data_IF_348169264515
#
_entry.id   IF_348169264515
#
_cell.length_a   1.000
_cell.length_b   1.000
_cell.length_c   1.000
_cell.angle_alpha   90.00
_cell.angle_beta   90.00
_cell.angle_gamma   90.00
#
_symmetry.space_group_name_H-M   'P 1'
#
loop_
_entity.id
_entity.type
_entity.pdbx_description
1 polymer ?
#
# COMPACT_ATOMS: atom_id res chain seq x y z
N UNK A 1 4.52 8.28 -4.94
CA UNK A 1 4.78 7.90 -6.40
C UNK A 1 4.69 9.21 -7.32
N UNK A 2 4.42 10.28 -7.08
CA UNK A 2 4.42 11.21 -8.06
C UNK A 2 5.92 12.00 -7.72
N UNK A 3 6.98 11.85 -6.56
CA UNK A 3 8.22 12.38 -7.10
C UNK A 3 9.32 11.73 -7.69
N UNK A 4 8.76 10.53 -8.44
CA UNK A 4 10.30 10.04 -9.68
C UNK A 4 9.86 10.70 -10.65
N UNK A 5 8.37 11.23 -10.92
CA UNK A 5 8.73 11.96 -12.34
C UNK A 5 8.85 13.33 -12.25
N UNK A 6 9.24 13.99 -10.88
CA UNK A 6 9.85 15.59 -11.11
C UNK A 6 11.34 15.51 -11.42
N UNK A 7 11.90 14.59 -10.59
CA UNK A 7 13.25 13.84 -10.86
C UNK A 7 14.08 14.00 -12.39
N UNK A 8 12.76 13.47 -13.34
CA UNK A 8 13.62 13.03 -14.39
C UNK A 8 13.45 14.12 -15.52
N UNK A 9 13.28 15.31 -15.07
CA UNK A 9 12.90 16.79 -15.87
C UNK A 9 14.05 17.66 -16.04
N UNK A 10 14.78 17.50 -14.88
CA UNK A 10 15.95 18.02 -14.09
C UNK A 10 17.40 17.45 -14.30
N UNK A 11 18.09 18.48 -15.75
CA UNK A 11 18.99 17.48 -15.86
C UNK A 11 20.54 17.32 -14.42
N UNK A 12 19.74 18.48 -13.62
CA UNK A 12 20.99 18.13 -12.27
C UNK A 12 20.69 17.00 -11.68
N UNK A 13 19.60 16.56 -12.12
CA UNK A 13 19.09 15.10 -10.81
C UNK A 13 20.07 14.10 -10.67
N UNK A 14 20.89 13.65 -11.57
CA UNK A 14 22.07 13.07 -11.37
C UNK A 14 22.88 12.74 -10.84
N UNK A 15 23.43 14.02 -10.28
CA UNK A 15 24.52 13.99 -8.97
C UNK A 15 23.68 12.99 -7.50
N UNK A 16 24.80 12.78 -7.08
CA UNK A 16 24.60 11.70 -6.32
C UNK A 16 23.77 12.30 -5.32
N UNK A 17 23.97 13.49 -4.98
CA UNK A 17 22.88 14.47 -4.11
C UNK A 17 21.43 14.53 -4.49
N UNK A 18 21.22 14.54 -5.95
CA UNK A 18 19.93 14.58 -6.43
C UNK A 18 19.52 13.52 -6.32
N UNK A 19 19.99 12.62 -6.80
CA UNK A 19 19.38 10.61 -6.52
C UNK A 19 19.55 10.85 -4.27
N UNK A 20 19.72 11.56 -3.51
CA UNK A 20 19.69 11.37 -2.45
C UNK A 20 18.45 12.02 -2.15
N UNK A 21 18.39 13.51 -2.46
CA UNK A 21 17.13 14.37 -1.98
C UNK A 21 15.81 13.79 -2.61
N UNK A 22 15.63 13.35 -3.76
CA UNK A 22 14.47 12.18 -4.27
C UNK A 22 14.23 11.05 -3.14
N UNK A 23 15.11 10.20 -2.71
CA UNK A 23 14.82 9.48 -2.01
C UNK A 23 14.16 9.71 -0.78
N UNK A 24 15.06 10.79 -0.01
CA UNK A 24 14.35 11.64 1.11
C UNK A 24 13.20 12.16 0.88
N UNK A 25 12.33 13.14 -0.51
CA UNK A 25 10.81 13.15 -0.38
C UNK A 25 10.43 12.06 -0.63
N UNK A 26 10.84 11.07 -1.42
CA UNK A 26 10.01 10.42 -1.61
C UNK A 26 9.37 9.67 -0.47
N UNK A 27 10.17 9.22 0.62
CA UNK A 27 10.55 8.45 1.51
C UNK A 27 9.65 9.06 2.80
N UNK A 28 9.44 10.40 2.60
CA UNK A 28 9.10 11.65 3.73
C UNK A 28 7.15 11.56 2.84
N UNK A 29 7.14 12.06 1.65
CA UNK A 29 5.84 11.92 1.60
C UNK A 29 4.73 10.36 1.59
N UNK A 30 5.42 9.30 1.44
CA UNK A 30 4.78 7.93 1.71
C UNK A 30 4.23 7.64 3.13
N UNK A 31 6.19 8.05 4.18
CA UNK A 31 5.46 7.89 5.21
C UNK A 31 4.13 8.46 6.07
N UNK A 32 4.09 9.66 5.33
CA UNK A 32 2.94 10.32 5.97
C UNK A 32 1.39 9.80 5.35
N UNK A 33 1.39 8.93 3.94
CA UNK A 33 -0.02 8.92 3.21
C UNK A 33 -1.03 7.67 4.54
N UNK A 34 0.18 6.38 4.54
CA UNK A 34 -0.62 5.59 5.28
C UNK A 34 -1.52 5.72 6.66
N UNK A 35 -0.60 6.32 7.53
CA UNK A 35 -1.18 6.97 8.71
C UNK A 35 -2.57 8.11 8.46
N UNK A 36 -1.88 9.47 7.66
CA UNK A 36 -2.53 10.11 6.96
C UNK A 36 -4.13 9.69 7.18
N UNK A 37 -4.22 9.00 5.57
CA UNK A 37 -5.57 8.56 5.26
C UNK A 37 -6.22 7.89 6.19
N UNK A 38 -5.60 6.79 7.00
CA UNK A 38 -5.97 6.45 8.16
C UNK A 38 -6.99 7.12 9.20
N UNK A 39 -5.93 8.39 9.76
CA UNK A 39 -6.80 9.09 10.40
C UNK A 39 -7.83 9.89 10.00
N UNK A 40 -7.34 10.10 8.75
CA UNK A 40 -8.74 11.40 7.88
C UNK A 40 -10.27 10.43 7.75
N UNK A 41 -9.81 9.06 7.56
CA UNK A 41 -10.93 7.82 7.75
C UNK A 41 -11.55 8.10 8.82
N UNK A 42 -10.67 8.15 10.29
CA UNK A 42 -11.50 8.19 11.33
C UNK A 42 -12.74 8.71 12.07
N UNK A 43 -12.03 10.16 11.03
CA UNK A 43 -12.72 11.16 11.36
C UNK A 43 -14.29 11.13 10.85
N UNK A 44 -14.28 10.57 9.55
CA UNK A 44 -15.66 10.59 8.41
C UNK A 44 -16.04 9.40 8.33
N UNK A 45 -15.72 8.17 9.18
CA UNK A 45 -16.20 7.33 8.73
C UNK A 45 -16.56 6.14 10.49
N UNK A 46 -17.93 5.72 10.67
CA UNK A 46 -18.29 5.19 11.97
C UNK A 46 -17.18 3.76 12.18
N UNK A 47 -17.12 3.61 13.17
CA UNK A 47 -15.74 2.67 13.82
C UNK A 47 -16.28 1.07 13.23
N UNK A 48 -17.56 0.89 13.05
CA UNK A 48 -18.30 -0.52 12.14
C UNK A 48 -17.89 -0.84 10.68
N UNK A 49 -17.88 0.83 9.81
CA UNK A 49 -17.23 0.70 8.58
C UNK A 49 -15.80 1.23 8.46
N UNK A 50 -15.06 0.81 9.11
CA UNK A 50 -13.84 1.99 9.57
C UNK A 50 -12.94 0.58 8.95
N UNK A 51 -13.19 -0.58 8.94
CA UNK A 51 -12.13 -1.58 8.52
C UNK A 51 -12.36 -1.85 6.76
N UNK A 52 -13.66 -1.78 6.24
CA UNK A 52 -14.02 -1.95 5.10
C UNK A 52 -13.88 -0.64 4.02
N UNK A 53 -13.58 0.26 4.74
CA UNK A 53 -12.95 1.66 3.37
C UNK A 53 -11.29 1.66 4.11
N UNK A 54 -11.16 0.86 5.26
CA UNK A 54 -9.37 1.03 4.85
C UNK A 54 -9.05 -0.33 3.76
N UNK A 55 -10.01 -1.31 3.45
CA UNK A 55 -9.33 -1.82 2.69
C UNK A 55 -9.89 -1.98 1.64
N UNK A 56 -10.69 -0.85 1.18
CA UNK A 56 -10.61 -0.50 -0.28
C UNK A 56 -9.59 0.33 -0.58
N UNK A 57 -9.18 1.20 0.05
CA UNK A 57 -8.33 1.91 -0.01
C UNK A 57 -6.25 1.58 -0.09
N UNK A 58 -6.69 0.58 0.95
CA UNK A 58 -5.60 -0.78 0.84
C UNK A 58 -5.28 -1.62 -0.54
N UNK A 59 -6.66 -2.47 -0.85
CA UNK A 59 -6.80 -3.19 -2.30
C UNK A 59 -6.46 -2.25 -3.14
N UNK A 60 -6.83 -0.80 -3.54
CA UNK A 60 -6.67 -0.18 -3.90
C UNK A 60 -4.59 0.24 -4.22
N UNK A 61 -3.67 -0.36 -3.54
CA UNK A 61 -2.23 0.16 -3.70
C UNK A 61 -2.14 -1.12 -4.13
N UNK A 62 -2.88 -2.57 -3.66
CA UNK A 62 -2.12 -3.62 -4.34
C UNK A 62 -2.24 -3.48 -5.87
N UNK A 63 -3.60 -3.59 -5.82
CA UNK A 63 -4.11 -3.43 -7.62
C UNK A 63 -2.99 -2.32 -8.63
N UNK A 64 -2.37 -1.04 -7.82
CA UNK A 64 -1.11 -0.42 -8.08
C UNK A 64 -0.17 -1.15 -8.49
N UNK A 65 0.43 -1.85 -7.55
CA UNK A 65 1.39 -2.94 -7.57
C UNK A 65 0.90 -3.82 -9.48
N UNK A 66 -0.18 -4.34 -9.47
CA UNK A 66 -0.53 -5.45 -10.38
C UNK A 66 -0.29 -4.36 -11.87
N UNK A 67 -1.01 -3.53 -11.89
CA UNK A 67 -1.00 -2.36 -13.00
C UNK A 67 0.40 -2.28 -13.16
N UNK A 68 1.26 -1.59 -12.15
CA UNK A 68 2.40 -1.21 -12.08
C UNK A 68 3.70 -2.06 -12.45
N UNK A 69 3.73 -3.21 -12.46
CA UNK A 69 4.40 -4.31 -12.55
C UNK A 69 3.64 -5.11 -14.35
N UNK A 70 2.36 -4.89 -14.76
CA UNK A 70 2.12 -5.15 -16.29
C UNK A 70 2.39 -4.25 -17.11
N UNK A 71 2.11 -2.58 -16.85
CA UNK A 71 3.06 -1.48 -17.60
C UNK A 71 4.28 -1.65 -18.02
N UNK A 72 5.09 -2.22 -16.66
CA UNK A 72 6.77 -2.44 -16.55
C UNK A 72 7.27 -3.33 -17.52
N UNK A 73 6.36 -4.57 -17.59
CA UNK A 73 6.48 -5.56 -18.74
C UNK A 73 6.47 -5.00 -20.14
N UNK A 74 5.29 -4.16 -20.32
CA UNK A 74 5.37 -3.96 -21.78
C UNK A 74 6.30 -2.83 -22.17
N UNK A 75 6.35 -1.51 -20.99
CA UNK A 75 7.73 -1.18 -21.87
C UNK A 75 8.85 -1.74 -21.69
N UNK A 76 9.73 -2.38 -20.99
CA UNK A 76 10.86 -2.88 -20.80
C UNK A 76 10.60 -3.65 -22.54
N UNK A 77 9.65 -4.77 -22.84
CA UNK A 77 9.39 -5.41 -23.92
C UNK A 77 9.44 -4.49 -25.10
N UNK A 78 9.31 -3.30 -25.67
CA UNK A 78 8.99 -2.28 -26.32
C UNK A 78 9.66 -0.81 -26.70
N UNK A 79 9.89 -0.42 -25.52
CA UNK A 79 10.06 0.75 -25.18
C UNK A 79 11.86 0.74 -25.13
N UNK A 80 12.75 0.32 -25.23
CA UNK A 80 14.05 0.04 -25.08
C UNK A 80 14.64 0.69 -26.16
N UNK A 81 15.19 2.32 -26.46
CA UNK A 81 16.21 3.22 -27.16
C UNK A 81 14.96 4.17 -27.92
N UNK A 82 14.03 4.07 -27.67
CA UNK A 82 12.59 5.05 -28.36
C UNK A 82 12.82 6.19 -27.44
N UNK A 83 12.80 7.32 -28.72
CA UNK A 83 13.49 8.77 -28.72
C UNK A 83 15.34 8.90 -28.16
N UNK A 84 15.71 7.33 -27.63
CA UNK A 84 17.31 7.66 -26.94
C UNK A 84 17.08 7.45 -25.84
N UNK A 85 16.30 7.08 -24.95
CA UNK A 85 15.85 7.44 -23.52
C UNK A 85 16.04 5.27 -23.14
N UNK A 86 16.59 5.15 -22.33
CA UNK A 86 16.21 3.63 -21.80
C UNK A 86 14.67 3.74 -21.40
N UNK A 87 14.39 2.47 -21.39
CA UNK A 87 12.80 1.73 -21.21
C UNK A 87 12.49 2.27 -19.40
N UNK A 88 13.64 2.12 -18.72
CA UNK A 88 12.97 2.86 -17.17
C UNK A 88 12.86 4.21 -17.09
N UNK A 89 13.12 5.04 -18.18
CA UNK A 89 12.50 6.12 -17.99
C UNK A 89 11.05 6.77 -18.46
N UNK A 90 11.13 6.07 -19.31
CA UNK A 90 9.18 5.84 -19.99
C UNK A 90 8.28 5.42 -18.80
N UNK A 91 9.22 4.15 -18.37
CA UNK A 91 8.14 3.84 -16.83
C UNK A 91 7.81 4.71 -16.10
N UNK A 92 8.68 5.29 -15.68
CA UNK A 92 8.49 6.50 -14.64
C UNK A 92 7.65 7.72 -15.23
N UNK A 93 7.89 7.78 -16.32
CA UNK A 93 6.80 9.26 -17.64
C UNK A 93 6.04 8.87 -17.10
N UNK A 94 5.89 7.45 -17.69
CA UNK A 94 3.69 7.32 -17.70
C UNK A 94 3.05 6.72 -16.75
N UNK A 95 3.69 6.18 -15.78
CA UNK A 95 3.04 5.99 -14.23
C UNK A 95 3.35 7.48 -13.95
N UNK A 96 3.96 8.01 -13.72
CA UNK A 96 3.96 9.95 -13.17
C UNK A 96 3.12 10.79 -13.85
N UNK A 97 2.96 10.06 -15.36
CA UNK A 97 1.38 11.10 -16.04
C UNK A 97 0.26 10.74 -15.40
N UNK A 98 0.15 9.46 -15.72
CA UNK A 98 -1.01 9.19 -15.66
C UNK A 98 -1.52 9.20 -14.19
N UNK A 99 -1.03 8.97 -13.09
CA UNK A 99 -1.08 9.64 -11.44
C UNK A 99 -1.31 11.45 -11.61
N UNK A 100 -0.59 11.83 -12.14
CA UNK A 100 -1.09 13.54 -12.08
C UNK A 100 -2.12 13.64 -12.46
N UNK A 101 -2.52 13.36 -13.84
CA UNK A 101 -3.86 13.54 -13.97
C UNK A 101 -4.85 12.97 -13.17
N UNK A 102 -4.80 11.45 -13.02
CA UNK A 102 -5.86 10.96 -11.70
C UNK A 102 -5.43 12.31 -10.74
N UNK A 103 -4.70 12.84 -10.08
CA UNK A 103 -4.57 13.29 -8.89
C UNK A 103 -5.49 14.77 -9.51
N UNK A 104 -5.08 15.35 -10.38
CA UNK A 104 -6.21 16.53 -11.14
C UNK A 104 -7.68 16.49 -11.29
N UNK A 105 -7.81 15.23 -12.01
CA UNK A 105 -8.94 14.91 -11.81
C UNK A 105 -10.19 14.43 -10.37
N UNK A 106 -9.04 14.11 -8.92
CA UNK A 106 -9.38 13.74 -8.24
C UNK A 106 -10.05 15.23 -7.09
N UNK A 107 -9.00 16.30 -7.61
CA UNK A 107 -9.38 17.65 -7.08
C UNK A 107 -10.60 18.05 -7.45
N UNK A 108 -10.65 18.07 -8.72
CA UNK A 108 -11.89 18.71 -9.34
C UNK A 108 -12.98 17.79 -9.09
N UNK A 109 -12.99 16.59 -9.16
CA UNK A 109 -14.44 15.56 -8.50
C UNK A 109 -14.54 15.67 -6.75
N UNK A 110 -13.82 16.44 -5.99
CA UNK A 110 -13.75 16.74 -4.61
C UNK A 110 -14.35 17.91 -4.15
N UNK A 111 -13.88 18.92 -5.35
CA UNK A 111 -14.19 20.24 -5.46
C UNK A 111 -15.72 20.00 -5.54
N UNK A 112 -16.35 19.48 -6.69
CA UNK A 112 -17.49 19.67 -7.07
C UNK A 112 -18.27 18.66 -6.18
N UNK A 113 -18.09 18.00 -5.55
CA UNK A 113 -18.89 16.91 -4.68
C UNK A 113 -19.33 17.97 -3.52
N UNK A 114 -18.18 18.96 -3.07
CA UNK A 114 -18.10 19.79 -1.78
C UNK A 114 -19.18 20.65 -1.90
N UNK A 115 -19.36 21.08 -3.45
CA UNK A 115 -20.40 22.04 -3.80
C UNK A 115 -21.62 21.26 -4.00
N UNK A 116 -21.80 20.30 -4.28
CA UNK A 116 -23.18 19.71 -4.68
C UNK A 116 -24.02 19.26 -3.14
N UNK A 117 -23.19 18.90 -2.32
CA UNK A 117 -24.09 18.55 -0.77
C UNK A 117 -24.72 19.46 -0.48
N UNK A 118 -25.95 19.41 0.47
CA UNK A 118 -26.55 19.77 0.92
C UNK A 118 -25.82 20.35 2.29
N UNK A 119 -25.95 21.03 2.80
CA UNK A 119 -25.25 21.86 3.98
C UNK A 119 -25.42 21.11 5.19
N UNK A 120 -26.92 20.67 5.15
CA UNK A 120 -27.63 20.08 6.21
C UNK A 120 -27.42 18.33 6.40
N UNK A 121 -27.39 17.61 5.09
CA UNK A 121 -26.43 16.08 5.26
C UNK A 121 -25.15 16.17 5.34
N UNK A 122 -24.11 17.12 5.02
CA UNK A 122 -22.77 16.84 5.83
C UNK A 122 -22.73 17.15 7.22
N UNK A 123 -23.69 17.85 8.01
CA UNK A 123 -24.28 18.68 9.17
C UNK A 123 -24.46 16.79 10.14
N UNK A 124 -25.56 16.18 9.07
CA UNK A 124 -25.79 14.77 9.54
C UNK A 124 -25.33 14.03 9.45
N UNK A 125 -24.34 13.91 8.75
CA UNK A 125 -23.19 12.69 8.30
C UNK A 125 -21.88 12.97 9.67
N UNK A 126 -21.63 14.48 9.78
CA UNK A 126 -20.65 14.84 10.72
C UNK A 126 -21.19 14.29 12.35
N UNK A 127 -22.43 14.48 12.64
CA UNK A 127 -23.45 14.93 13.90
C UNK A 127 -23.28 12.99 14.47
N UNK A 128 -23.33 12.18 13.02
CA UNK A 128 -23.57 10.72 13.34
C UNK A 128 -22.27 10.07 13.35
N UNK A 129 -20.74 10.66 13.20
CA UNK A 129 -19.37 10.39 13.84
C UNK A 129 -19.42 10.66 15.01
N UNK A 130 -19.68 12.09 15.35
CA UNK A 130 -19.42 12.69 17.06
C UNK A 130 -20.49 11.73 18.06
N UNK A 131 -21.58 11.33 17.39
CA UNK A 131 -22.07 10.54 18.09
C UNK A 131 -21.68 9.09 18.34
N UNK A 132 -20.95 8.16 17.22
CA UNK A 132 -19.75 6.86 17.78
C UNK A 132 -18.76 7.46 18.32
N UNK A 133 -18.24 8.37 18.04
CA UNK A 133 -17.22 9.03 19.20
C UNK A 133 -17.79 9.60 20.45
N UNK A 134 -18.82 10.00 20.68
CA UNK A 134 -19.16 10.43 22.26
C UNK A 134 -19.17 9.47 23.23
N UNK A 135 -18.70 8.01 23.10
CA UNK A 135 -18.02 7.34 23.91
C UNK A 135 -16.42 7.36 24.24
N UNK A 136 -15.87 8.10 23.46
CA UNK A 136 -14.63 8.86 23.80
C UNK A 136 -14.38 9.58 24.07
N UNK A 137 -13.75 10.05 25.53
CA UNK A 137 -14.00 11.50 26.01
C UNK A 137 -13.35 12.58 25.16
N UNK A 138 -14.07 13.33 25.46
CA UNK A 138 -13.10 14.92 24.75
C UNK A 138 -12.04 15.48 25.21
N UNK A 139 -10.92 15.00 24.77
CA UNK A 139 -9.39 15.20 25.74
C UNK A 139 -8.90 16.25 25.33
N UNK A 140 -9.05 17.06 26.54
CA UNK A 140 -8.17 18.26 26.72
C UNK A 140 -6.49 18.34 26.12
N UNK A 141 -6.45 19.44 25.86
CA UNK A 141 -5.01 19.50 25.52
C UNK A 141 -3.83 18.63 26.50
N UNK A 142 -4.24 19.13 27.49
CA UNK A 142 -3.31 18.37 28.84
C UNK A 142 -3.58 16.80 28.84
N UNK A 143 -4.80 16.24 28.72
CA UNK A 143 -4.77 14.97 28.55
C UNK A 143 -4.26 14.04 27.06
N UNK A 144 -4.03 14.84 26.08
CA UNK A 144 -3.24 14.19 24.83
C UNK A 144 -1.56 13.99 25.56
N UNK A 145 -1.34 14.78 26.37
CA UNK A 145 0.41 14.00 26.39
C UNK A 145 0.32 13.23 27.54
N UNK A 146 -0.62 13.21 28.35
CA UNK A 146 -0.93 11.70 29.31
C UNK A 146 -1.41 10.51 28.61
N UNK A 147 -2.42 10.59 27.95
CA UNK A 147 -2.96 9.57 26.74
C UNK A 147 -1.61 8.85 25.86
N UNK A 148 -0.85 10.03 25.10
CA UNK A 148 0.34 9.83 24.76
C UNK A 148 0.80 8.61 25.11
N UNK A 149 1.73 9.42 26.49
CA UNK A 149 2.67 8.70 27.67
C UNK A 149 1.49 7.44 28.05
N UNK A 150 0.58 7.10 28.02
CA UNK A 150 -0.35 5.48 28.50
C UNK A 150 -0.48 4.82 27.49
N UNK A 151 -0.46 5.37 26.25
CA UNK A 151 -0.60 4.83 24.56
C UNK A 151 1.17 4.01 24.74
N UNK A 152 2.26 4.62 24.74
CA UNK A 152 3.39 3.90 24.76
C UNK A 152 4.24 3.65 25.53
N UNK A 153 3.26 2.83 27.01
CA UNK A 153 3.27 2.25 28.32
C UNK A 153 3.07 1.19 28.05
N UNK A 154 1.70 1.15 27.47
CA UNK A 154 0.85 -0.36 27.58
C UNK A 154 1.35 -1.09 26.89
N UNK A 155 1.70 -2.35 27.12
CA UNK A 155 2.38 -3.56 26.61
C UNK A 155 1.69 -4.11 25.19
N UNK A 156 0.11 -3.90 25.54
CA UNK A 156 -0.86 -4.04 24.19
C UNK A 156 0.10 -3.50 22.88
N UNK A 157 -0.11 -2.14 22.90
CA UNK A 157 0.93 -1.30 21.47
C UNK A 157 1.71 -1.92 21.44
N UNK A 158 2.64 -2.34 21.75
CA UNK A 158 4.00 -3.22 21.61
C UNK A 158 3.81 -4.18 20.84
N UNK A 159 2.92 -5.43 21.54
CA UNK A 159 2.82 -6.34 21.05
C UNK A 159 2.18 -6.11 19.62
N UNK A 160 0.97 -5.34 19.25
CA UNK A 160 0.51 -5.46 18.11
C UNK A 160 1.20 -4.82 17.21
N UNK A 161 2.11 -3.56 17.70
CA UNK A 161 3.27 -3.06 16.75
C UNK A 161 4.62 -3.82 16.21
N UNK A 162 4.67 -4.76 17.34
CA UNK A 162 5.64 -5.86 17.03
C UNK A 162 5.29 -7.48 15.66
N UNK A 163 4.08 -6.98 16.29
CA UNK A 163 2.84 -8.16 14.99
C UNK A 163 3.05 -7.55 13.61
N UNK A 164 2.61 -6.25 13.32
CA UNK A 164 2.49 -5.55 12.19
C UNK A 164 3.77 -5.30 11.76
N UNK A 165 4.94 -5.12 12.47
CA UNK A 165 6.41 -5.14 11.70
C UNK A 165 6.46 -6.76 11.49
N UNK A 166 6.34 -7.41 11.64
CA UNK A 166 6.66 -8.76 11.31
C UNK A 166 5.49 -9.07 10.27
N UNK A 167 4.45 -8.82 9.62
CA UNK A 167 3.46 -8.11 8.52
C UNK A 167 4.50 -8.02 7.68
N UNK A 168 4.81 -7.13 7.74
CA UNK A 168 6.03 -5.11 6.58
C UNK A 168 6.74 -6.88 6.36
N UNK A 169 7.46 -7.49 7.30
CA UNK A 169 8.86 -8.02 7.13
C UNK A 169 8.50 -9.83 5.93
N UNK A 170 7.26 -9.79 6.21
CA UNK A 170 6.56 -10.92 5.31
C UNK A 170 6.79 -10.42 3.94
N UNK A 171 6.14 -9.22 3.82
CA UNK A 171 5.89 -8.04 2.65
C UNK A 171 6.82 -8.09 1.91
N UNK A 172 7.97 -8.25 2.58
CA UNK A 172 9.27 -7.57 1.74
C UNK A 172 9.70 -8.61 0.77
N UNK A 173 8.85 -9.52 1.55
CA UNK A 173 9.32 -11.05 0.10
C UNK A 173 8.84 -11.28 -1.25
N UNK A 174 7.85 -10.14 -1.01
CA UNK A 174 7.08 -9.84 -2.42
C UNK A 174 7.98 -8.99 -3.12
N UNK A 175 8.57 -7.93 -3.32
CA UNK A 175 9.67 -7.02 -3.77
C UNK A 175 10.62 -8.00 -4.44
N UNK A 176 11.33 -9.09 -3.66
CA UNK A 176 11.87 -9.79 -4.50
C UNK A 176 11.90 -10.98 -5.31
N UNK A 177 10.59 -10.98 -5.71
CA UNK A 177 9.64 -11.77 -6.75
C UNK A 177 10.37 -11.71 -8.03
N UNK A 178 10.64 -10.37 -8.49
CA UNK A 178 11.00 -10.13 -9.77
C UNK A 178 12.36 -10.74 -9.99
N UNK A 179 13.33 -10.84 -8.66
CA UNK A 179 14.45 -11.33 -8.70
C UNK A 179 14.54 -12.64 -8.54
N UNK A 180 14.01 -13.09 -7.82
CA UNK A 180 13.54 -14.85 -7.70
C UNK A 180 13.25 -15.33 -9.17
N UNK A 181 12.62 -14.87 -9.94
CA UNK A 181 11.90 -15.38 -11.26
C UNK A 181 13.51 -15.25 -12.21
N UNK A 182 13.53 -14.25 -11.87
CA UNK A 182 14.78 -13.90 -13.28
C UNK A 182 16.43 -15.45 -12.45
N UNK A 183 16.17 -15.68 -11.60
CA UNK A 183 16.99 -16.77 -11.52
C UNK A 183 16.54 -17.82 -11.84
N UNK A 184 15.63 -18.28 -12.16
CA UNK A 184 14.82 -19.38 -12.41
C UNK A 184 15.06 -19.60 -14.45
N UNK A 185 15.35 -18.46 -14.70
CA UNK A 185 15.80 -18.34 -16.40
C UNK A 185 14.71 -17.71 -17.12
N UNK A 186 13.29 -16.99 -16.21
CA UNK A 186 12.81 -16.48 -17.10
C UNK A 186 13.26 -15.09 -17.51
N UNK A 187 12.78 -14.51 -18.91
CA UNK A 187 13.31 -13.01 -19.21
C UNK A 187 12.21 -12.34 -18.24
N UNK A 188 12.74 -11.13 -18.00
CA UNK A 188 12.61 -9.67 -17.00
C UNK A 188 11.42 -9.38 -17.57
N UNK A 189 10.42 -9.46 -18.67
CA UNK A 189 9.17 -9.43 -18.96
C UNK A 189 8.31 -9.98 -18.16
N UNK A 190 8.53 -11.48 -18.34
CA UNK A 190 7.49 -12.72 -17.86
C UNK A 190 7.84 -12.44 -16.87
N UNK A 191 9.50 -12.40 -16.28
CA UNK A 191 9.27 -12.59 -14.61
C UNK A 191 8.07 -11.26 -14.05
N UNK A 192 7.87 -9.85 -14.55
CA UNK A 192 7.09 -9.45 -14.18
C UNK A 192 5.61 -9.33 -14.41
N UNK A 193 5.58 -9.91 -15.50
CA UNK A 193 3.95 -10.46 -15.55
C UNK A 193 3.58 -11.65 -14.67
N UNK A 194 4.21 -12.65 -14.54
CA UNK A 194 4.46 -13.61 -13.08
C UNK A 194 3.78 -12.88 -11.84
N UNK A 195 4.86 -11.55 -11.51
CA UNK A 195 4.11 -11.03 -10.89
C UNK A 195 2.45 -10.44 -10.37
N UNK A 196 1.60 -10.49 -11.56
CA UNK A 196 0.48 -9.69 -11.45
C UNK A 196 -0.32 -10.77 -10.97
N UNK A 197 -0.80 -12.09 -11.09
CA UNK A 197 -1.80 -12.84 -10.51
C UNK A 197 -1.45 -12.76 -9.14
N UNK A 198 -0.66 -12.92 -8.60
CA UNK A 198 -0.46 -12.51 -6.80
C UNK A 198 -0.92 -11.82 -6.56
N UNK A 199 -0.68 -10.43 -6.73
CA UNK A 199 -1.68 -9.23 -6.50
C UNK A 199 -2.80 -8.94 -6.70
N UNK A 200 -3.51 -9.62 -7.46
CA UNK A 200 -4.88 -9.63 -8.50
C UNK A 200 -5.72 -10.32 -6.78
N UNK A 201 -5.36 -11.64 -6.65
CA UNK A 201 -5.56 -12.70 -5.94
C UNK A 201 -5.30 -12.08 -4.85
N UNK A 202 -4.58 -11.56 -4.46
CA UNK A 202 -4.74 -11.06 -3.06
C UNK A 202 -5.68 -9.90 -2.61
N UNK A 203 -6.49 -9.07 -3.44
CA UNK A 203 -7.03 -8.00 -3.57
C UNK A 203 -8.71 -8.36 -3.33
N UNK A 204 -8.75 -9.58 -4.29
CA UNK A 204 -9.46 -10.57 -4.33
C UNK A 204 -10.09 -10.65 -3.03
N UNK A 205 -8.75 -11.67 -2.16
CA UNK A 205 -9.25 -11.85 -0.82
C UNK A 205 -9.17 -11.01 0.32
N UNK A 206 -8.67 -9.93 0.20
CA UNK A 206 -8.46 -9.12 1.01
C UNK A 206 -10.18 -8.32 1.21
N UNK A 207 -10.89 -8.00 -0.04
CA UNK A 207 -12.27 -8.01 -0.38
C UNK A 207 -12.74 -8.36 0.60
N UNK A 208 -12.87 -10.31 -0.23
CA UNK A 208 -13.71 -11.01 0.99
C UNK A 208 -13.45 -10.81 2.18
N UNK A 209 -12.30 -11.37 2.73
CA UNK A 209 -11.92 -10.98 4.32
C UNK A 209 -12.56 -9.79 4.63
N UNK A 210 -12.30 -8.72 4.44
CA UNK A 210 -12.70 -7.01 4.75
C UNK A 210 -14.44 -7.33 5.01
N UNK A 211 -15.06 -7.68 4.40
CA UNK A 211 -16.52 -8.01 3.74
C UNK A 211 -17.02 -9.08 4.84
N UNK A 212 -16.22 -9.60 5.22
CA UNK A 212 -16.90 -10.90 6.35
C UNK A 212 -16.64 -10.52 7.80
N UNK A 213 -15.27 -9.63 7.73
CA UNK A 213 -14.85 -9.08 9.47
C UNK A 213 -15.97 -8.10 9.59
N UNK A 214 -16.30 -7.24 8.97
CA UNK A 214 -17.28 -6.22 9.18
C UNK A 214 -18.41 -6.21 9.23
N UNK A 215 -19.18 -7.62 8.67
CA UNK A 215 -20.58 -8.43 9.15
C UNK A 215 -20.32 -9.13 10.14
N UNK A 216 -18.95 -10.03 10.35
CA UNK A 216 -18.87 -10.78 11.76
C UNK A 216 -18.67 -10.13 12.93
N UNK A 217 -18.56 -9.01 13.06
CA UNK A 217 -17.57 -7.86 14.25
C UNK A 217 -16.51 -8.98 14.61
N UNK A 218 -16.23 -10.24 14.22
CA UNK A 218 -15.00 -10.99 15.20
C UNK A 218 -13.59 -11.11 14.26
N UNK A 219 -13.24 -9.54 14.63
CA UNK A 219 -11.63 -8.97 14.01
C UNK A 219 -10.57 -10.19 13.80
N UNK A 220 -10.70 -10.77 14.99
CA UNK A 220 -9.12 -11.51 16.14
C UNK A 220 -9.29 -12.21 14.42
N UNK A 221 -10.46 -13.37 14.46
CA UNK A 221 -10.56 -14.22 13.72
C UNK A 221 -9.99 -14.34 12.33
N UNK A 222 -10.20 -12.94 11.89
CA UNK A 222 -10.16 -12.46 10.47
C UNK A 222 -8.75 -12.06 10.00
N UNK A 223 -7.88 -11.91 11.62
CA UNK A 223 -6.51 -11.33 11.34
C UNK A 223 -5.40 -12.50 11.54
N UNK A 224 -5.59 -13.38 12.35
CA UNK A 224 -5.26 -14.69 12.58
C UNK A 224 -5.37 -15.81 11.70
N UNK A 225 -6.53 -15.90 11.23
CA UNK A 225 -6.82 -16.88 10.32
C UNK A 225 -5.40 -16.78 8.75
N UNK A 226 -6.08 -15.69 8.23
CA UNK A 226 -4.98 -15.96 7.13
C UNK A 226 -3.88 -15.49 7.30
N UNK A 227 -2.77 -15.01 8.82
CA UNK A 227 -1.97 -14.94 8.40
C UNK A 227 -1.27 -16.25 9.09
N UNK A 228 -2.50 -17.37 9.37
CA UNK A 228 -1.50 -18.87 9.57
C UNK A 228 -1.78 -19.81 8.46
N UNK A 229 -2.55 -19.06 7.71
CA UNK A 229 -2.31 -19.38 5.78
C UNK A 229 -1.78 -19.33 5.22
N UNK A 230 -1.18 -17.99 5.06
CA UNK A 230 -0.11 -16.99 4.41
C UNK A 230 1.31 -17.55 4.49
N UNK A 231 1.19 -17.68 6.20
CA UNK A 231 2.97 -17.97 6.75
C UNK A 231 3.16 -19.48 6.47
N UNK A 232 2.11 -20.56 6.33
CA UNK A 232 1.99 -21.92 5.83
C UNK A 232 2.93 -22.06 4.70
N UNK A 233 2.10 -21.21 3.71
CA UNK A 233 2.33 -21.17 2.04
C UNK A 233 3.83 -20.81 2.18
N UNK A 234 4.08 -19.73 2.67
CA UNK A 234 5.41 -19.12 2.61
C UNK A 234 6.66 -20.04 3.60
N UNK A 235 6.64 -20.66 3.73
CA UNK A 235 7.29 -22.26 4.60
C UNK A 235 7.21 -22.74 3.62
N UNK A 236 6.06 -23.54 3.09
CA UNK A 236 6.27 -24.38 2.05
C UNK A 236 6.93 -23.78 1.07
N UNK A 237 6.73 -22.85 0.34
CA UNK A 237 7.72 -22.50 -1.08
C UNK A 237 9.30 -22.28 -0.89
N UNK A 238 9.69 -21.94 0.58
CA UNK A 238 11.31 -21.96 1.25
C UNK A 238 11.66 -23.23 1.04
N UNK A 239 10.98 -24.15 1.83
CA UNK A 239 11.25 -25.58 1.58
C UNK A 239 10.92 -26.50 -0.03
N UNK A 240 10.38 -26.34 -0.79
CA UNK A 240 10.32 -26.69 -1.42
C UNK A 240 11.70 -25.69 -2.89
N UNK A 241 12.10 -24.45 -2.59
CA UNK A 241 13.06 -23.67 -3.01
C UNK A 241 14.51 -24.43 -2.56
N UNK A 242 14.13 -24.83 -1.33
CA UNK A 242 15.64 -25.46 -0.78
C UNK A 242 15.71 -26.84 -1.07
N UNK A 243 14.64 -27.55 -1.79
CA UNK A 243 15.00 -29.10 -2.03
C UNK A 243 15.41 -28.88 -3.39
N UNK A 244 14.81 -27.94 -4.54
CA UNK A 244 15.29 -27.94 -5.94
C UNK A 244 16.59 -27.87 -5.84
N UNK A 245 16.97 -25.96 -4.81
CA UNK A 245 18.23 -26.19 -5.14
C UNK A 245 19.06 -27.23 -4.61
N UNK A 246 19.05 -27.73 -3.60
CA UNK A 246 19.64 -28.90 -3.21
C UNK A 246 19.98 -30.16 -4.22
N UNK A 247 18.92 -30.66 -4.75
CA UNK A 247 19.16 -31.34 -6.58
C UNK A 247 20.17 -30.97 -7.33
N UNK A 248 20.14 -29.73 -7.41
CA UNK A 248 20.87 -29.00 -8.25
C UNK A 248 22.48 -29.03 -7.88
N UNK A 249 22.31 -29.45 -6.48
CA UNK A 249 23.79 -29.72 -5.99
C UNK A 249 24.55 -30.63 -6.12
N UNK A 250 23.66 -32.11 -5.82
CA UNK A 250 23.93 -33.28 -6.03
C UNK A 250 24.56 -33.83 -7.36
N UNK A 251 26.01 -34.16 -7.56
CA UNK A 251 26.45 -34.14 -8.64
C UNK A 251 26.12 -35.38 -9.42
#
# INVERSE_FOLDING_TARGET
MCTPTIILVHPDAFNFAGALASRFFLGFCEAAWQPGTTFLLSRWCKRSELAWRISIITSGSSLGYAFGALIASGVMGTMDKVFGFAGWRWLFLLEGGVTIIIAVFAISVTRLLRRAGSHEELALARKRVEEDACGSDHLDQAKYLSTLTQALTDWRIWSLSTALLCIYAADSFGNFLPTLSATMGYSPTISLLLCVPPWIFSTITAFIVASHSDSSGERFWHMCIPLLITGFVHCCSLSISARAWNHRRSP
#
